data_IF_722106157214
#
_entry.id   IF_722106157214
#
_cell.length_a   1.000
_cell.length_b   1.000
_cell.length_c   1.000
_cell.angle_alpha   90.00
_cell.angle_beta   90.00
_cell.angle_gamma   90.00
#
_symmetry.space_group_name_H-M   'P 1'
#
loop_
_entity.id
_entity.type
_entity.pdbx_description
1 polymer ?
#
# COMPACT_ATOMS: atom_id res chain seq x y z
N UNK A 1 11.28 3.28 17.48
CA UNK A 1 12.55 3.00 18.02
C UNK A 1 12.72 4.43 19.22
N UNK A 2 12.69 3.90 20.31
CA UNK A 2 13.66 4.58 21.49
C UNK A 2 14.88 3.96 21.67
N UNK A 3 15.82 3.93 22.24
CA UNK A 3 17.15 3.81 22.21
C UNK A 3 17.88 3.54 20.92
N UNK A 4 18.31 4.74 20.12
CA UNK A 4 19.38 4.33 19.66
C UNK A 4 20.72 5.77 20.02
N UNK A 5 21.08 5.68 21.56
CA UNK A 5 21.56 7.21 22.00
C UNK A 5 23.06 6.18 22.31
N UNK A 6 23.84 6.52 21.35
CA UNK A 6 25.15 6.69 21.76
C UNK A 6 26.19 5.71 22.19
N UNK A 7 26.52 4.49 20.83
CA UNK A 7 27.61 3.35 21.55
C UNK A 7 28.86 3.95 20.08
N UNK A 8 30.04 3.45 20.25
CA UNK A 8 31.31 3.48 20.12
C UNK A 8 31.17 3.43 18.04
N UNK A 9 30.51 3.09 17.64
CA UNK A 9 30.29 2.98 16.13
C UNK A 9 30.42 4.31 15.56
N UNK A 10 29.91 5.38 16.18
CA UNK A 10 29.85 6.88 15.67
C UNK A 10 31.20 7.32 15.15
N UNK A 11 32.32 7.07 16.17
CA UNK A 11 33.21 8.25 15.45
C UNK A 11 34.11 7.98 14.07
N UNK A 12 34.09 6.77 13.46
CA UNK A 12 34.68 5.94 12.01
C UNK A 12 33.73 6.92 10.72
N UNK A 13 32.41 6.18 10.79
CA UNK A 13 31.55 6.35 9.76
C UNK A 13 31.28 7.83 9.22
N UNK A 14 31.55 8.86 10.30
CA UNK A 14 30.93 10.12 9.54
C UNK A 14 31.90 11.40 9.15
N UNK A 15 33.89 10.43 9.15
CA UNK A 15 34.94 11.15 8.58
C UNK A 15 34.44 10.95 7.21
N UNK A 16 34.27 10.36 6.65
CA UNK A 16 33.99 10.18 5.00
C UNK A 16 32.82 10.34 4.69
N UNK A 17 32.59 11.94 3.58
CA UNK A 17 31.04 11.71 2.85
C UNK A 17 30.39 10.50 2.07
N UNK A 18 31.64 9.73 1.06
CA UNK A 18 31.28 9.01 0.52
C UNK A 18 30.80 7.52 1.15
N UNK A 19 31.45 7.39 2.46
CA UNK A 19 30.89 6.28 2.98
C UNK A 19 29.63 6.07 4.08
N UNK A 20 29.19 7.55 4.56
CA UNK A 20 28.17 8.01 4.77
C UNK A 20 26.80 8.48 3.87
N UNK A 21 26.80 9.04 2.61
CA UNK A 21 26.21 8.94 1.63
C UNK A 21 25.62 7.38 1.25
N UNK A 22 26.93 6.65 0.95
CA UNK A 22 26.63 5.19 0.57
C UNK A 22 25.66 4.23 1.63
N UNK A 23 25.53 4.54 3.04
CA UNK A 23 25.11 4.08 3.83
C UNK A 23 23.88 4.79 4.00
N UNK A 24 23.52 5.79 4.24
CA UNK A 24 22.15 6.31 3.85
C UNK A 24 21.45 6.14 2.96
N UNK A 25 22.11 5.77 1.42
CA UNK A 25 21.31 5.69 0.49
C UNK A 25 20.70 4.10 0.54
N UNK A 26 21.53 2.98 1.02
CA UNK A 26 21.27 1.62 1.56
C UNK A 26 20.19 1.45 2.88
N UNK A 27 19.98 2.56 3.58
CA UNK A 27 19.27 2.44 5.02
C UNK A 27 17.51 3.27 4.24
N UNK A 28 17.71 4.93 3.86
CA UNK A 28 16.88 5.48 3.42
C UNK A 28 15.53 5.14 2.36
N UNK A 29 15.62 3.70 1.86
CA UNK A 29 14.83 3.05 1.02
C UNK A 29 13.75 2.48 2.05
N UNK A 30 14.95 1.26 2.94
CA UNK A 30 14.59 -0.08 3.98
C UNK A 30 13.69 0.85 5.19
N UNK A 31 14.29 2.25 5.49
CA UNK A 31 13.18 2.86 6.76
C UNK A 31 12.11 3.29 5.96
N UNK A 32 12.07 3.78 4.86
CA UNK A 32 10.86 4.43 3.93
C UNK A 32 10.13 3.59 4.37
N UNK A 33 10.34 1.95 3.53
CA UNK A 33 9.20 0.44 3.52
C UNK A 33 8.80 0.60 4.34
N UNK A 34 9.30 0.48 5.80
CA UNK A 34 8.98 0.07 6.99
C UNK A 34 8.03 1.41 7.77
N UNK A 35 8.55 2.24 7.63
CA UNK A 35 7.74 3.41 7.82
C UNK A 35 6.32 3.46 7.18
N UNK A 36 6.32 3.46 5.86
CA UNK A 36 4.74 3.42 5.42
C UNK A 36 3.97 2.11 5.51
N UNK A 37 4.63 0.75 6.25
CA UNK A 37 4.33 -0.30 6.50
C UNK A 37 3.33 0.06 7.64
N UNK A 38 4.42 0.75 8.79
CA UNK A 38 3.88 0.78 10.12
C UNK A 38 2.42 2.08 9.86
N UNK A 39 2.46 2.67 9.00
CA UNK A 39 1.44 3.65 9.08
C UNK A 39 0.07 3.02 8.13
N UNK A 40 0.24 1.68 7.45
CA UNK A 40 -0.57 0.88 7.02
C UNK A 40 -1.09 0.59 8.00
N UNK A 41 -0.27 -0.39 9.13
CA UNK A 41 -1.10 -1.07 10.09
C UNK A 41 -1.72 -0.29 10.63
N UNK A 42 -1.65 0.67 11.32
CA UNK A 42 -1.85 1.88 12.23
C UNK A 42 -3.81 1.86 12.74
N UNK A 43 -4.03 1.28 13.72
CA UNK A 43 -5.40 1.07 14.50
C UNK A 43 -5.89 2.57 14.96
N UNK A 44 -4.92 3.20 15.45
CA UNK A 44 -5.15 4.45 16.06
C UNK A 44 -5.82 5.27 15.48
N UNK A 45 -6.54 6.18 15.98
CA UNK A 45 -7.22 7.61 14.87
C UNK A 45 -6.23 8.45 14.06
N UNK A 46 -4.90 8.76 14.64
CA UNK A 46 -3.88 9.25 13.83
C UNK A 46 -2.43 8.64 14.54
N UNK A 47 -0.95 8.51 13.87
CA UNK A 47 0.01 8.01 13.90
C UNK A 47 0.80 9.56 14.18
N UNK A 48 1.44 9.29 14.93
CA UNK A 48 2.92 10.11 15.44
C UNK A 48 4.12 9.53 15.01
N UNK A 49 4.57 10.36 13.43
CA UNK A 49 5.49 9.83 12.92
C UNK A 49 7.01 10.81 13.39
N UNK A 50 7.80 10.13 14.21
CA UNK A 50 8.89 11.05 14.65
C UNK A 50 10.16 11.07 13.55
N UNK A 51 10.54 12.18 13.19
CA UNK A 51 11.27 12.44 11.96
C UNK A 51 12.45 13.31 12.58
N UNK A 52 13.90 12.70 12.50
CA UNK A 52 15.24 13.49 13.11
C UNK A 52 15.70 14.76 12.07
N UNK A 53 15.24 14.33 10.86
CA UNK A 53 15.76 15.13 9.71
C UNK A 53 14.45 15.48 8.98
N UNK A 54 13.54 16.19 9.39
CA UNK A 54 12.12 16.51 8.53
C UNK A 54 12.04 17.41 7.41
N UNK A 55 12.78 18.36 7.60
CA UNK A 55 13.04 19.58 6.98
C UNK A 55 14.16 19.62 5.95
N UNK A 56 15.24 19.17 6.34
CA UNK A 56 16.26 18.97 5.45
C UNK A 56 16.49 17.95 4.52
N UNK A 57 15.02 16.56 4.84
CA UNK A 57 15.14 16.12 3.67
C UNK A 57 13.48 16.01 3.05
N UNK A 58 13.27 17.35 3.21
CA UNK A 58 11.40 18.07 2.93
C UNK A 58 10.41 17.16 2.83
N UNK A 59 10.92 15.87 4.06
CA UNK A 59 9.44 15.21 4.53
C UNK A 59 8.23 15.62 5.25
N UNK A 60 8.26 16.62 5.70
CA UNK A 60 7.12 17.55 6.23
C UNK A 60 5.95 17.52 5.21
N UNK A 61 6.18 17.20 3.66
CA UNK A 61 5.10 17.87 3.20
C UNK A 61 4.49 16.19 2.57
N UNK A 62 4.82 15.35 3.42
CA UNK A 62 4.05 13.78 3.52
C UNK A 62 3.12 13.61 4.67
N UNK A 63 3.56 14.28 5.52
CA UNK A 63 2.71 14.37 6.80
C UNK A 63 1.19 15.32 6.89
N UNK A 64 0.30 15.14 7.36
CA UNK A 64 -1.17 16.11 7.88
C UNK A 64 -1.04 16.94 8.08
N UNK A 65 0.18 17.21 9.08
CA UNK A 65 0.52 18.08 10.27
C UNK A 65 1.74 18.09 10.52
N UNK A 66 2.30 19.17 11.20
CA UNK A 66 3.45 19.38 11.72
C UNK A 66 3.71 19.79 12.92
N UNK A 67 4.02 19.05 14.00
CA UNK A 67 4.11 19.47 15.28
C UNK A 67 5.86 19.87 15.81
N UNK A 68 6.05 21.42 16.27
CA UNK A 68 7.19 21.44 16.55
C UNK A 68 7.62 21.58 17.90
N UNK A 69 8.47 20.68 18.83
CA UNK A 69 8.92 21.32 19.69
C UNK A 69 9.99 22.32 19.43
N UNK A 70 9.49 23.38 20.43
CA UNK A 70 10.84 24.57 20.02
C UNK A 70 11.36 24.44 21.60
N UNK A 71 12.76 25.35 21.29
CA UNK A 71 13.49 25.51 22.53
C UNK A 71 14.23 26.44 22.27
N UNK A 72 14.74 27.38 22.86
CA UNK A 72 15.18 28.74 22.77
C UNK A 72 16.97 28.04 22.72
N UNK A 73 17.60 28.76 21.93
CA UNK A 73 19.01 27.89 21.28
C UNK A 73 19.81 28.54 22.63
N UNK A 74 19.82 29.35 23.55
CA UNK A 74 20.40 29.36 25.04
C UNK A 74 20.27 28.31 25.68
N UNK A 75 18.64 27.62 25.52
CA UNK A 75 18.17 26.92 27.04
C UNK A 75 18.81 25.57 25.92
N UNK A 76 18.00 25.02 24.83
CA UNK A 76 19.25 24.39 23.93
C UNK A 76 20.43 24.04 24.33
N UNK A 77 21.65 24.58 24.28
CA UNK A 77 23.07 24.58 24.43
C UNK A 77 23.32 24.19 25.96
N UNK A 78 22.38 24.75 26.84
CA UNK A 78 22.85 24.44 28.12
C UNK A 78 22.47 23.08 28.75
N UNK A 79 21.19 22.57 27.73
CA UNK A 79 20.37 21.30 28.38
C UNK A 79 21.70 20.16 27.87
N UNK A 80 21.55 20.63 26.28
CA UNK A 80 22.75 19.79 25.57
C UNK A 80 23.84 19.68 26.18
N UNK A 81 24.76 20.24 26.55
CA UNK A 81 25.84 20.22 27.19
C UNK A 81 25.86 19.49 29.01
N UNK A 82 24.69 19.62 29.43
CA UNK A 82 24.31 18.89 30.55
C UNK A 82 24.23 17.77 30.33
N UNK A 83 23.35 17.24 29.39
CA UNK A 83 23.52 15.33 28.91
C UNK A 83 23.98 14.87 28.48
N UNK A 84 24.84 15.67 27.59
CA UNK A 84 26.41 14.64 26.91
C UNK A 84 27.59 14.87 27.84
N UNK A 85 27.54 15.94 28.65
CA UNK A 85 28.73 15.94 28.53
C UNK A 85 30.15 16.79 27.51
N UNK A 86 29.65 17.50 27.09
CA UNK A 86 30.62 17.99 25.51
C UNK A 86 30.53 19.38 25.81
N UNK A 87 31.71 20.23 24.82
CA UNK A 87 31.62 21.08 24.79
C UNK A 87 30.90 21.98 24.00
N UNK A 88 30.80 23.84 24.61
CA UNK A 88 30.41 24.73 23.76
C UNK A 88 30.68 24.52 22.18
N UNK A 89 31.45 25.01 21.72
CA UNK A 89 32.12 24.60 20.09
C UNK A 89 31.59 23.28 19.48
N UNK A 90 31.69 22.17 20.39
CA UNK A 90 30.99 20.72 19.51
C UNK A 90 29.63 21.25 19.67
N UNK A 91 28.62 21.39 20.47
CA UNK A 91 27.01 21.82 20.19
C UNK A 91 26.64 22.81 19.40
N UNK A 92 28.08 23.85 19.38
CA UNK A 92 27.08 24.36 18.05
C UNK A 92 27.50 24.13 16.44
N UNK A 93 28.54 22.98 16.40
CA UNK A 93 28.63 22.54 15.02
C UNK A 93 27.84 21.70 14.94
N UNK A 94 27.50 20.64 15.82
CA UNK A 94 26.45 19.69 15.56
C UNK A 94 24.71 20.73 15.47
N UNK A 95 24.56 21.96 16.02
CA UNK A 95 23.11 22.51 15.65
C UNK A 95 23.65 23.35 14.07
N UNK A 96 24.61 23.78 14.07
CA UNK A 96 25.17 24.37 12.32
C UNK A 96 24.87 23.30 11.15
N UNK A 97 25.17 21.83 11.17
CA UNK A 97 24.37 20.79 10.77
C UNK A 97 22.56 20.65 10.39
N UNK A 98 21.92 20.74 11.51
CA UNK A 98 20.48 20.89 11.30
C UNK A 98 19.91 21.93 11.03
N UNK A 99 18.37 21.97 10.17
CA UNK A 99 17.56 23.35 9.83
C UNK A 99 17.60 24.21 10.99
N UNK A 100 17.85 25.32 10.27
CA UNK A 100 17.56 26.66 11.29
C UNK A 100 16.32 26.28 11.94
N UNK A 101 16.47 27.44 13.45
CA UNK A 101 14.99 27.79 13.98
C UNK A 101 13.91 28.06 12.90
N UNK A 102 14.22 29.39 12.81
CA UNK A 102 13.37 29.32 11.56
C UNK A 102 12.62 28.96 10.57
N UNK A 103 13.24 28.15 10.06
CA UNK A 103 12.80 27.14 8.68
C UNK A 103 12.25 26.13 9.43
N UNK A 104 12.60 25.44 11.34
CA UNK A 104 11.79 24.50 11.49
C UNK A 104 10.69 25.09 11.91
N UNK A 105 10.51 26.41 12.13
CA UNK A 105 9.06 26.84 12.95
C UNK A 105 8.08 27.48 11.12
N UNK A 106 8.77 27.61 10.27
CA UNK A 106 7.94 28.48 8.92
C UNK A 106 7.45 27.02 8.85
N UNK A 107 7.92 25.47 8.50
CA UNK A 107 7.02 24.27 8.52
C UNK A 107 6.01 23.97 9.37
N UNK A 108 5.99 24.20 10.77
CA UNK A 108 5.25 23.35 11.67
C UNK A 108 3.69 24.32 11.89
N UNK A 109 2.74 23.24 11.64
CA UNK A 109 1.23 23.79 11.86
C UNK A 109 1.01 24.55 13.42
N UNK A 110 2.10 23.12 14.33
CA UNK A 110 1.30 23.41 15.88
C UNK A 110 2.75 23.42 16.22
N UNK A 111 3.09 24.51 17.50
CA UNK A 111 4.19 24.51 18.23
C UNK A 111 4.16 24.26 19.48
N UNK A 112 4.63 23.31 20.14
CA UNK A 112 4.47 23.45 21.94
C UNK A 112 6.49 24.58 22.49
N UNK A 113 6.22 24.86 23.00
CA UNK A 113 7.22 25.52 23.80
C UNK A 113 7.44 24.80 24.87
N UNK A 114 9.06 24.39 24.60
CA UNK A 114 10.30 23.97 26.06
C UNK A 114 10.88 24.53 26.35
N UNK A 115 10.51 25.83 26.85
CA UNK A 115 11.39 26.73 27.14
C UNK A 115 11.30 26.66 28.96
N UNK A 116 9.85 26.39 29.10
CA UNK A 116 9.61 26.45 30.87
C UNK A 116 9.89 24.68 31.70
N UNK A 117 9.22 24.80 32.78
CA UNK A 117 9.42 23.46 33.33
C UNK A 117 8.52 22.25 32.81
N UNK A 118 8.99 20.84 32.92
CA UNK A 118 8.55 20.16 32.52
C UNK A 118 7.20 19.91 32.47
N UNK A 119 6.03 20.33 33.58
CA UNK A 119 5.10 20.09 34.28
C UNK A 119 4.54 21.20 33.20
N UNK A 120 4.48 21.99 32.70
CA UNK A 120 3.60 23.35 32.02
C UNK A 120 3.33 22.32 30.44
N UNK A 121 3.94 21.52 29.81
CA UNK A 121 4.07 20.64 28.77
C UNK A 121 2.74 19.95 28.70
N UNK A 122 2.62 19.36 29.98
CA UNK A 122 1.42 18.56 30.06
C UNK A 122 -0.08 18.98 29.30
N UNK A 123 -0.16 20.27 29.94
CA UNK A 123 -1.16 20.88 29.44
C UNK A 123 -1.48 20.87 28.22
N UNK A 124 -0.12 21.65 27.22
CA UNK A 124 -0.08 21.58 25.66
C UNK A 124 -0.11 20.53 25.08
N UNK A 125 0.00 19.48 25.47
CA UNK A 125 0.55 18.10 24.94
C UNK A 125 -1.16 17.72 25.02
N UNK A 126 -1.70 17.45 25.62
CA UNK A 126 -3.26 17.02 26.70
C UNK A 126 -4.29 18.13 25.68
N UNK A 127 -3.89 19.45 24.92
CA UNK A 127 -4.55 19.85 24.36
C UNK A 127 -4.38 19.62 23.28
N UNK A 128 -3.26 19.35 22.66
CA UNK A 128 -3.00 19.01 21.35
C UNK A 128 -3.57 17.84 20.70
N UNK A 129 -3.50 16.22 21.47
CA UNK A 129 -4.05 15.32 21.57
C UNK A 129 -5.61 15.99 21.94
N UNK A 130 -5.93 16.24 22.48
CA UNK A 130 -7.44 16.33 22.62
C UNK A 130 -7.66 16.96 20.88
N UNK A 131 -7.28 18.09 20.22
CA UNK A 131 -7.50 18.60 18.95
C UNK A 131 -7.16 17.42 17.99
N UNK A 132 -6.00 16.97 18.03
CA UNK A 132 -5.88 15.73 17.05
C UNK A 132 -6.91 14.84 17.11
N UNK A 133 -7.31 13.70 18.41
CA UNK A 133 -8.19 13.31 18.40
C UNK A 133 -9.80 13.52 17.57
N UNK A 134 -10.03 15.34 17.83
CA UNK A 134 -11.60 15.11 17.70
C UNK A 134 -11.11 15.91 16.34
N UNK A 135 -9.83 15.95 15.67
CA UNK A 135 -9.77 16.44 14.20
C UNK A 135 -10.02 15.08 13.23
N UNK A 136 -9.18 14.03 14.14
CA UNK A 136 -9.90 12.51 13.53
C UNK A 136 -11.20 12.34 13.51
N UNK A 137 -11.83 12.33 14.85
CA UNK A 137 -13.54 11.65 14.88
C UNK A 137 -13.96 12.88 14.12
N UNK A 138 -13.84 13.62 14.01
CA UNK A 138 -14.57 15.03 13.03
C UNK A 138 -14.31 14.86 11.69
N UNK A 139 -13.37 14.12 11.58
CA UNK A 139 -12.77 13.57 9.82
C UNK A 139 -14.07 12.77 9.79
N UNK A 140 -14.06 11.43 10.35
CA UNK A 140 -15.09 10.66 10.56
C UNK A 140 -16.65 10.96 10.47
N UNK A 141 -16.81 12.13 11.61
CA UNK A 141 -17.67 12.04 11.75
C UNK A 141 -18.32 13.25 10.69
N UNK A 142 -17.77 13.93 9.86
CA UNK A 142 -18.04 14.79 8.92
C UNK A 142 -17.55 14.19 7.01
N UNK A 143 -17.72 13.47 7.35
CA UNK A 143 -16.99 12.74 5.98
C UNK A 143 -16.23 13.51 5.46
N UNK A 144 -15.14 14.18 5.52
CA UNK A 144 -13.75 14.44 5.79
C UNK A 144 -12.68 13.47 5.61
N UNK A 145 -12.90 12.24 5.37
CA UNK A 145 -11.79 11.25 5.29
C UNK A 145 -10.53 12.41 5.32
N UNK A 146 -9.65 12.03 5.86
CA UNK A 146 -8.26 12.11 4.65
C UNK A 146 -8.72 11.67 3.08
N UNK A 147 -8.45 12.76 2.18
CA UNK A 147 -9.41 12.59 1.27
C UNK A 147 -8.42 11.66 0.71
N UNK A 148 -8.39 10.51 0.23
CA UNK A 148 -7.57 9.89 -1.00
C UNK A 148 -8.13 10.82 -2.08
N UNK A 149 -7.84 11.77 -2.53
CA UNK A 149 -8.15 12.47 -3.02
C UNK A 149 -8.23 12.08 -4.73
N UNK A 150 -7.37 10.56 -4.87
CA UNK A 150 -7.42 9.59 -5.84
C UNK A 150 -7.81 8.48 -5.07
N UNK A 151 -8.48 7.72 -5.73
CA UNK A 151 -9.36 6.27 -5.76
C UNK A 151 -8.17 5.42 -6.72
N UNK A 152 -8.28 4.57 -6.31
CA UNK A 152 -7.18 3.41 -7.47
C UNK A 152 -8.34 2.18 -7.36
N UNK A 153 -8.64 2.16 -8.95
CA UNK A 153 -9.30 1.11 -9.74
C UNK A 153 -8.41 0.09 -10.50
N UNK A 154 -8.57 -0.99 -10.41
CA UNK A 154 -7.67 -2.17 -11.01
C UNK A 154 -8.56 -2.78 -12.04
N UNK A 155 -7.97 -2.80 -13.15
CA UNK A 155 -9.23 -3.99 -14.30
C UNK A 155 -8.03 -4.98 -14.47
N UNK A 156 -8.79 -5.96 -14.40
CA UNK A 156 -8.03 -7.14 -15.53
C UNK A 156 -8.18 -6.81 -16.94
N UNK A 157 -6.86 -7.08 -17.84
CA UNK A 157 -6.86 -7.21 -18.82
C UNK A 157 -7.17 -8.78 -19.65
N UNK A 158 -6.88 -9.22 -18.96
CA UNK A 158 -7.31 -10.93 -19.68
C UNK A 158 -7.66 -11.64 -18.96
N UNK A 159 -8.34 -13.40 -18.78
CA UNK A 159 -8.97 -13.92 -17.73
C UNK A 159 -8.28 -14.40 -16.79
N UNK A 160 -6.63 -14.90 -17.08
CA UNK A 160 -5.76 -15.10 -15.73
C UNK A 160 -6.12 -13.85 -14.75
N UNK A 161 -5.85 -13.23 -15.38
CA UNK A 161 -6.26 -11.65 -14.27
C UNK A 161 -6.98 -11.25 -13.78
N UNK A 162 -8.19 -11.76 -14.27
CA UNK A 162 -8.97 -11.58 -13.42
C UNK A 162 -9.78 -12.83 -12.30
N UNK A 163 -9.11 -14.27 -12.77
CA UNK A 163 -8.89 -15.06 -11.87
C UNK A 163 -8.80 -14.59 -10.44
N UNK A 164 -7.00 -14.88 -10.52
CA UNK A 164 -6.35 -13.92 -9.66
C UNK A 164 -6.81 -12.61 -8.77
N UNK A 165 -7.40 -12.12 -9.33
CA UNK A 165 -7.62 -10.61 -8.45
C UNK A 165 -8.94 -11.14 -7.84
N UNK A 166 -9.72 -12.05 -8.19
CA UNK A 166 -10.93 -12.70 -7.49
C UNK A 166 -10.16 -13.54 -6.14
N UNK A 167 -9.14 -14.23 -6.55
CA UNK A 167 -8.68 -14.95 -5.44
C UNK A 167 -8.29 -14.32 -4.39
N UNK A 168 -7.29 -13.39 -4.79
CA UNK A 168 -6.48 -12.66 -3.81
C UNK A 168 -7.82 -11.93 -2.91
N UNK A 169 -8.48 -11.48 -3.57
CA UNK A 169 -9.92 -10.71 -2.94
C UNK A 169 -10.38 -11.58 -1.68
N UNK A 170 -10.98 -13.08 -2.57
CA UNK A 170 -11.14 -13.91 -1.53
C UNK A 170 -10.89 -14.08 0.13
N UNK A 171 -9.55 -14.65 -0.87
CA UNK A 171 -8.52 -15.03 0.14
C UNK A 171 -8.00 -13.88 1.36
N UNK A 172 -7.85 -12.52 1.01
CA UNK A 172 -7.93 -11.09 2.14
C UNK A 172 -9.21 -11.53 2.59
N UNK A 173 -10.88 -11.78 2.21
CA UNK A 173 -11.98 -11.51 2.91
C UNK A 173 -12.03 -12.53 4.29
N UNK A 174 -11.16 -13.72 4.17
CA UNK A 174 -11.61 -15.34 5.40
C UNK A 174 -10.79 -14.04 6.67
N UNK A 175 -9.72 -13.05 6.54
CA UNK A 175 -9.15 -12.66 7.57
C UNK A 175 -9.75 -11.09 8.26
N UNK A 176 -10.27 -10.65 7.65
CA UNK A 176 -11.35 -9.71 8.09
C UNK A 176 -11.90 -9.66 9.50
N UNK A 177 -12.71 -10.52 9.21
CA UNK A 177 -13.70 -10.47 10.61
C UNK A 177 -13.71 -11.48 11.76
N UNK A 178 -12.33 -11.55 11.48
CA UNK A 178 -11.20 -12.45 12.64
C UNK A 178 -11.40 -12.18 14.14
N UNK A 179 -11.70 -12.62 14.83
CA UNK A 179 -12.35 -14.27 15.24
C UNK A 179 -13.87 -14.33 14.93
N UNK A 180 -13.76 -15.26 14.55
CA UNK A 180 -15.43 -16.19 14.89
C UNK A 180 -15.76 -16.36 15.85
N UNK A 181 -17.17 -15.01 16.16
CA UNK A 181 -17.33 -15.26 17.28
C UNK A 181 -19.34 -15.47 17.28
N UNK A 182 -19.69 -15.24 15.89
CA UNK A 182 -21.26 -14.58 15.73
C UNK A 182 -21.44 -15.87 14.63
N UNK A 183 -22.85 -15.78 14.02
CA UNK A 183 -23.30 -16.41 12.93
C UNK A 183 -23.05 -15.27 11.94
N UNK A 184 -22.72 -13.89 12.03
CA UNK A 184 -22.50 -13.10 10.54
C UNK A 184 -20.91 -14.14 10.61
N UNK A 185 -20.24 -13.23 11.51
CA UNK A 185 -19.09 -13.57 10.89
C UNK A 185 -18.56 -14.98 10.48
N UNK A 186 -19.41 -16.43 10.72
CA UNK A 186 -19.12 -17.32 10.61
C UNK A 186 -19.68 -17.33 9.10
N UNK A 187 -21.05 -17.04 8.60
CA UNK A 187 -21.43 -16.97 7.64
C UNK A 187 -20.29 -16.06 5.91
N UNK A 188 -20.11 -15.04 6.82
CA UNK A 188 -19.32 -14.33 6.07
C UNK A 188 -17.94 -15.27 5.78
N UNK A 189 -17.17 -15.80 6.97
CA UNK A 189 -15.88 -17.03 6.48
C UNK A 189 -16.49 -17.84 5.31
N UNK A 190 -17.54 -18.32 5.53
CA UNK A 190 -17.82 -19.46 5.07
C UNK A 190 -18.47 -19.21 3.49
N UNK A 191 -19.15 -18.45 3.41
CA UNK A 191 -19.63 -17.91 1.72
C UNK A 191 -17.88 -17.95 0.93
N UNK A 192 -17.12 -16.91 1.63
CA UNK A 192 -15.96 -16.87 1.15
C UNK A 192 -14.93 -18.06 0.67
N UNK A 193 -15.02 -18.85 1.66
CA UNK A 193 -14.74 -20.34 1.50
C UNK A 193 -15.27 -20.79 0.05
N UNK A 194 -16.17 -21.08 0.29
CA UNK A 194 -17.37 -21.49 -0.65
C UNK A 194 -17.15 -21.01 -2.02
N UNK A 195 -17.33 -19.70 -2.07
CA UNK A 195 -16.53 -18.95 -3.63
C UNK A 195 -15.71 -19.46 -4.22
N UNK A 196 -13.75 -19.42 -3.28
CA UNK A 196 -13.00 -19.73 -3.52
C UNK A 196 -12.78 -21.21 -3.93
N UNK A 197 -13.83 -21.87 -3.48
CA UNK A 197 -13.99 -23.50 -3.81
C UNK A 197 -14.24 -23.90 -5.63
N UNK A 198 -15.28 -22.63 -5.43
CA UNK A 198 -16.14 -23.20 -6.66
C UNK A 198 -14.91 -22.62 -8.07
N UNK A 199 -14.15 -21.19 -7.78
CA UNK A 199 -12.96 -21.29 -8.68
C UNK A 199 -12.06 -21.87 -8.76
N UNK A 200 -12.01 -22.89 -7.68
CA UNK A 200 -10.38 -23.55 -7.75
C UNK A 200 -11.36 -24.75 -8.68
N UNK A 201 -12.27 -24.47 -8.99
CA UNK A 201 -12.88 -26.15 -9.50
C UNK A 201 -13.29 -25.86 -11.38
N UNK A 202 -13.48 -24.42 -11.68
CA UNK A 202 -13.37 -23.94 -12.84
C UNK A 202 -12.04 -24.16 -13.54
N UNK A 203 -10.80 -23.98 -13.02
CA UNK A 203 -9.74 -23.66 -13.87
C UNK A 203 -8.12 -24.27 -12.93
N UNK A 204 -7.50 -24.51 -13.77
CA UNK A 204 -6.36 -25.29 -12.85
C UNK A 204 -5.08 -23.83 -12.66
N UNK A 205 -5.59 -23.20 -11.64
CA UNK A 205 -4.81 -22.27 -11.12
C UNK A 205 -3.21 -22.05 -10.59
N UNK A 206 -2.82 -23.55 -10.51
CA UNK A 206 -1.29 -24.02 -10.18
C UNK A 206 -0.91 -23.78 -11.09
N UNK A 207 -1.37 -24.69 -12.28
CA UNK A 207 -0.09 -24.30 -13.66
C UNK A 207 -0.21 -23.13 -13.81
N UNK A 208 -1.00 -22.50 -13.87
CA UNK A 208 -0.95 -21.20 -14.52
C UNK A 208 -0.08 -20.00 -13.90
N UNK A 209 -0.18 -20.33 -12.35
CA UNK A 209 0.41 -19.57 -11.47
C UNK A 209 2.30 -19.49 -11.39
N UNK A 210 2.45 -21.41 -11.45
CA UNK A 210 3.93 -21.53 -11.49
C UNK A 210 4.73 -21.31 -13.26
N UNK A 211 3.41 -20.67 -13.62
CA UNK A 211 4.29 -20.61 -15.44
C UNK A 211 4.17 -19.06 -15.22
N UNK A 212 3.71 -18.25 -14.27
CA UNK A 212 4.12 -16.66 -14.25
C UNK A 212 5.05 -16.39 -12.81
N UNK A 213 5.09 -17.38 -11.89
CA UNK A 213 6.30 -17.12 -11.54
C UNK A 213 7.84 -17.60 -12.16
N UNK A 214 7.79 -18.35 -13.01
CA UNK A 214 8.69 -18.61 -14.20
C UNK A 214 9.24 -17.33 -15.08
N UNK A 215 8.25 -16.84 -15.52
CA UNK A 215 8.07 -16.01 -16.39
C UNK A 215 8.71 -14.12 -15.52
N UNK A 216 8.32 -14.17 -14.38
CA UNK A 216 8.75 -13.13 -13.25
C UNK A 216 10.69 -13.11 -12.83
N UNK A 217 10.94 -14.73 -12.77
CA UNK A 217 11.96 -14.82 -12.79
C UNK A 217 12.87 -14.62 -13.68
N UNK A 218 12.30 -14.95 -15.14
CA UNK A 218 13.20 -14.22 -16.49
C UNK A 218 13.22 -12.97 -16.22
N UNK A 219 12.38 -12.46 -15.91
CA UNK A 219 12.34 -10.94 -16.19
C UNK A 219 13.08 -9.98 -15.08
N UNK A 220 13.23 -10.71 -13.57
CA UNK A 220 13.99 -9.89 -13.17
C UNK A 220 15.94 -10.84 -13.24
N UNK A 221 15.44 -11.69 -13.87
CA UNK A 221 17.31 -12.06 -14.53
C UNK A 221 17.59 -10.87 -15.58
N UNK A 222 16.72 -10.55 -16.16
CA UNK A 222 16.99 -8.98 -17.79
C UNK A 222 17.72 -8.18 -16.86
N UNK A 223 17.29 -7.67 -15.78
CA UNK A 223 17.79 -7.03 -14.62
C UNK A 223 18.97 -6.72 -14.49
N UNK A 224 19.87 -8.05 -14.00
CA UNK A 224 20.94 -8.54 -13.82
C UNK A 224 22.38 -7.69 -14.71
N UNK A 225 23.24 -7.19 -13.85
CA UNK A 225 24.49 -6.32 -15.11
C UNK A 225 24.05 -4.95 -15.25
N UNK A 226 22.68 -4.52 -15.25
CA UNK A 226 22.59 -3.37 -15.31
C UNK A 226 22.62 -2.28 -14.51
N UNK A 227 23.91 -1.17 -14.94
CA UNK A 227 24.11 -0.62 -14.22
C UNK A 227 23.52 0.31 -12.96
N UNK A 228 23.48 0.64 -12.00
CA UNK A 228 22.60 1.24 -10.78
C UNK A 228 21.48 0.15 -10.24
N UNK A 229 21.78 -0.73 -10.31
CA UNK A 229 20.95 -1.68 -10.11
C UNK A 229 21.23 -2.99 -9.34
N UNK A 230 20.48 -2.86 -7.69
CA UNK A 230 20.83 -3.93 -6.67
C UNK A 230 20.26 -4.71 -6.96
N UNK A 231 21.74 -5.54 -7.21
CA UNK A 231 22.04 -7.10 -7.76
C UNK A 231 21.15 -8.43 -6.26
N UNK A 232 21.81 -7.76 -5.05
CA UNK A 232 21.73 -8.16 -3.94
C UNK A 232 19.85 -8.57 -3.38
N UNK A 233 19.48 -7.70 -3.86
CA UNK A 233 17.67 -7.47 -3.90
C UNK A 233 17.66 -8.26 -5.13
N UNK A 234 17.53 -8.32 -6.27
CA UNK A 234 17.16 -8.97 -7.13
C UNK A 234 17.55 -10.49 -6.91
N UNK A 235 18.37 -10.72 -6.66
CA UNK A 235 18.91 -12.42 -6.51
C UNK A 235 17.87 -13.07 -5.02
N UNK A 236 17.69 -12.25 -4.11
CA UNK A 236 16.68 -12.23 -2.84
C UNK A 236 15.46 -12.70 -3.59
N UNK A 237 14.90 -11.98 -4.15
CA UNK A 237 13.71 -11.73 -5.35
C UNK A 237 13.53 -12.92 -5.76
N UNK A 238 14.28 -13.60 -6.65
CA UNK A 238 14.59 -15.11 -7.11
C UNK A 238 14.50 -15.99 -6.57
N UNK A 239 15.49 -15.96 -5.84
CA UNK A 239 14.98 -17.24 -4.50
C UNK A 239 13.90 -17.92 -3.87
N UNK A 240 13.12 -16.23 -3.18
CA UNK A 240 11.90 -16.16 -2.66
C UNK A 240 10.88 -17.26 -3.95
N UNK A 241 11.10 -16.51 -5.51
CA UNK A 241 9.61 -17.10 -6.01
C UNK A 241 10.21 -18.67 -6.43
N UNK A 242 11.48 -18.59 -6.65
CA UNK A 242 11.73 -20.42 -6.62
C UNK A 242 11.30 -21.25 -5.17
N UNK A 243 11.31 -20.48 -4.19
CA UNK A 243 11.13 -21.35 -2.90
C UNK A 243 9.29 -21.19 -2.59
N UNK A 244 8.65 -20.42 -3.06
CA UNK A 244 7.34 -20.43 -3.29
C UNK A 244 6.53 -20.83 -4.46
N UNK A 245 7.54 -21.33 -5.56
CA UNK A 245 7.35 -22.09 -6.58
C UNK A 245 7.85 -23.70 -6.27
N UNK A 246 8.47 -24.03 -5.74
CA UNK A 246 8.76 -25.33 -5.11
C UNK A 246 7.88 -25.85 -3.81
N UNK A 247 7.38 -24.75 -3.02
CA UNK A 247 6.28 -25.34 -2.20
C UNK A 247 5.40 -25.40 -3.07
N UNK A 248 4.53 -24.75 -3.81
CA UNK A 248 3.73 -24.83 -4.31
C UNK A 248 3.57 -26.31 -5.14
N UNK A 249 4.33 -26.35 -5.66
CA UNK A 249 4.24 -27.87 -6.37
C UNK A 249 4.15 -29.03 -5.69
N UNK A 250 4.70 -29.34 -4.09
CA UNK A 250 4.80 -29.57 -3.27
C UNK A 250 3.50 -29.73 -2.97
N UNK A 251 2.52 -28.83 -2.72
CA UNK A 251 1.59 -28.43 -1.62
C UNK A 251 0.55 -29.73 -2.22
N UNK A 252 -0.44 -30.51 -1.25
CA UNK A 252 -1.61 -30.78 -1.53
C UNK A 252 -2.68 -30.16 -2.76
N UNK A 253 -3.89 -30.67 -3.57
CA UNK A 253 -4.53 -30.30 -4.19
C UNK A 253 -5.37 -29.14 -3.63
N UNK A 254 -4.94 -27.87 -4.22
CA UNK A 254 -5.48 -26.73 -4.09
C UNK A 254 -7.15 -26.93 -3.38
N UNK A 255 -7.23 -26.45 -2.46
CA UNK A 255 -8.54 -26.52 -1.35
C UNK A 255 -9.19 -27.66 -1.50
N UNK A 256 -8.58 -29.33 -1.18
CA UNK A 256 -8.64 -30.16 -1.21
C UNK A 256 -9.44 -30.34 0.65
N UNK A 257 -8.42 -29.92 1.35
CA UNK A 257 -8.72 -30.11 3.00
C UNK A 257 -9.93 -28.98 3.41
N UNK A 258 -10.35 -27.64 2.48
CA UNK A 258 -11.29 -27.64 2.22
C UNK A 258 -12.66 -27.82 2.22
N UNK A 259 -12.51 -28.74 1.30
CA UNK A 259 -13.64 -29.23 0.36
C UNK A 259 -13.71 -30.78 1.21
N UNK A 260 -12.69 -31.55 1.89
CA UNK A 260 -13.35 -32.54 2.68
C UNK A 260 -13.47 -32.13 3.86
N UNK A 261 -13.76 -30.94 4.53
CA UNK A 261 -14.34 -30.66 6.01
C UNK A 261 -15.13 -30.35 6.15
N UNK A 262 -16.08 -31.43 7.23
CA UNK A 262 -17.19 -31.77 6.85
C UNK A 262 -18.05 -30.44 7.58
N UNK A 263 -17.82 -29.26 8.31
CA UNK A 263 -18.45 -27.85 8.52
C UNK A 263 -18.42 -27.24 7.33
N UNK A 264 -17.85 -27.36 6.95
CA UNK A 264 -17.35 -26.34 5.37
C UNK A 264 -18.58 -26.94 4.27
N UNK A 265 -18.64 -28.13 3.89
CA UNK A 265 -19.21 -29.27 2.93
C UNK A 265 -20.63 -28.89 3.71
N UNK A 266 -21.09 -28.93 5.30
CA UNK A 266 -22.84 -28.91 5.24
C UNK A 266 -22.98 -27.27 5.08
N UNK A 267 -22.17 -26.12 5.75
CA UNK A 267 -22.60 -25.08 5.20
C UNK A 267 -23.03 -24.91 3.61
N UNK A 268 -22.13 -25.17 2.64
CA UNK A 268 -22.05 -24.56 1.68
C UNK A 268 -23.02 -25.16 0.64
N UNK A 269 -23.84 -26.70 1.10
CA UNK A 269 -24.59 -27.17 0.55
C UNK A 269 -25.48 -26.21 0.79
N UNK A 270 -26.19 -25.21 1.55
CA UNK A 270 -27.46 -24.55 2.05
C UNK A 270 -27.03 -23.21 1.89
N UNK A 271 -26.22 -23.02 1.46
CA UNK A 271 -25.52 -20.87 1.03
C UNK A 271 -26.23 -20.79 -0.42
N UNK A 272 -26.48 -21.91 -0.96
CA UNK A 272 -27.56 -21.62 -2.22
C UNK A 272 -28.77 -21.14 -2.03
N UNK A 273 -29.62 -21.51 -0.60
CA UNK A 273 -30.60 -21.33 0.00
C UNK A 273 -30.72 -19.88 0.51
N UNK A 274 -31.91 -19.24 0.07
CA UNK A 274 -31.77 -17.93 0.73
C UNK A 274 -32.14 -17.87 1.87
N UNK A 275 -31.81 -17.31 2.93
CA UNK A 275 -32.22 -18.07 4.32
C UNK A 275 -31.86 -19.20 4.41
N UNK A 276 -31.36 -19.89 4.10
CA UNK A 276 -31.34 -21.58 4.53
C UNK A 276 -29.96 -21.66 5.17
N UNK A 277 -29.41 -21.09 5.93
CA UNK A 277 -27.82 -21.04 6.94
C UNK A 277 -28.57 -20.23 8.23
N UNK A 278 -29.95 -20.81 8.50
CA UNK A 278 -30.68 -20.20 9.85
C UNK A 278 -29.90 -21.71 10.99
N UNK A 279 -30.14 -21.15 11.90
CA UNK A 279 -29.53 -21.91 13.56
C UNK A 279 -30.35 -23.54 13.22
N UNK A 280 -31.70 -23.03 12.78
CA UNK A 280 -32.79 -24.45 12.98
C UNK A 280 -32.12 -25.38 11.84
N UNK A 281 -31.52 -24.82 10.29
CA UNK A 281 -31.23 -25.35 9.10
C UNK A 281 -30.11 -25.89 9.45
N UNK A 282 -29.02 -25.36 10.13
CA UNK A 282 -27.52 -25.86 10.15
C UNK A 282 -27.15 -25.98 11.49
N UNK A 283 -27.55 -27.05 12.67
CA UNK A 283 -27.87 -27.40 14.08
C UNK A 283 -26.61 -27.15 14.45
N UNK A 284 -25.69 -28.07 13.16
CA UNK A 284 -23.73 -28.30 13.47
C UNK A 284 -23.41 -26.99 13.33
N UNK A 285 -23.60 -25.85 12.40
CA UNK A 285 -23.18 -24.55 12.65
C UNK A 285 -23.19 -24.04 13.92
N UNK A 286 -24.49 -24.18 14.24
CA UNK A 286 -25.07 -23.50 15.66
C UNK A 286 -24.03 -23.85 16.87
N UNK A 287 -24.17 -25.19 17.39
CA UNK A 287 -23.51 -26.12 18.00
C UNK A 287 -22.25 -25.50 18.09
N UNK A 288 -20.94 -25.47 16.74
CA UNK A 288 -19.84 -25.05 16.45
C UNK A 288 -19.68 -23.45 16.81
N UNK A 289 -20.72 -22.32 16.85
CA UNK A 289 -20.44 -21.47 17.65
C UNK A 289 -20.55 -21.64 19.22
N UNK A 290 -20.96 -22.28 19.53
CA UNK A 290 -20.77 -22.59 21.23
C UNK A 290 -19.86 -22.86 21.76
N UNK A 291 -18.74 -23.33 21.31
CA UNK A 291 -17.75 -24.03 21.23
C UNK A 291 -16.79 -23.00 22.38
N UNK A 292 -15.94 -23.69 22.77
CA UNK A 292 -14.58 -22.53 23.52
C UNK A 292 -14.15 -21.68 22.12
N UNK A 293 -14.49 -20.51 22.50
CA UNK A 293 -13.35 -19.56 21.48
C UNK A 293 -11.71 -20.34 20.62
N UNK A 294 -11.46 -20.48 21.93
CA UNK A 294 -9.74 -21.20 20.99
C UNK A 294 -9.83 -22.43 20.16
N UNK A 295 -11.19 -23.58 20.39
CA UNK A 295 -11.70 -24.31 19.42
C UNK A 295 -11.25 -24.27 18.13
N UNK A 296 -12.63 -22.86 18.02
CA UNK A 296 -12.96 -21.91 16.68
C UNK A 296 -11.46 -21.25 16.12
N UNK A 297 -10.75 -20.98 16.67
CA UNK A 297 -9.33 -20.40 16.01
C UNK A 297 -9.21 -20.76 15.79
N UNK A 298 -8.01 -22.42 16.07
CA UNK A 298 -7.86 -22.85 15.96
C UNK A 298 -7.85 -24.15 14.99
N UNK A 299 -9.40 -24.05 14.50
CA UNK A 299 -9.94 -24.90 13.08
C UNK A 299 -9.84 -23.72 12.15
N UNK A 300 -10.02 -22.62 12.09
CA UNK A 300 -9.87 -21.21 11.05
C UNK A 300 -8.65 -21.25 10.87
N UNK A 301 -7.71 -21.34 11.51
CA UNK A 301 -5.96 -21.08 11.46
C UNK A 301 -5.82 -22.31 10.58
N UNK A 302 -6.60 -23.43 10.65
CA UNK A 302 -6.00 -24.52 9.91
C UNK A 302 -6.08 -24.45 8.45
N UNK A 303 -7.70 -23.64 8.33
CA UNK A 303 -8.23 -23.87 7.16
C UNK A 303 -7.52 -22.69 6.53
N UNK A 304 -7.28 -21.69 6.76
CA UNK A 304 -6.48 -20.50 6.24
C UNK A 304 -5.26 -20.91 5.92
N UNK A 305 -4.54 -21.51 6.65
CA UNK A 305 -3.16 -22.34 6.13
C UNK A 305 -2.28 -23.21 5.45
N UNK A 306 -4.19 -24.03 5.05
CA UNK A 306 -4.01 -24.86 4.27
C UNK A 306 -3.95 -24.29 2.80
N UNK A 307 -4.25 -22.98 2.63
CA UNK A 307 -4.03 -22.32 1.50
C UNK A 307 -2.75 -21.26 1.26
N UNK A 308 -2.01 -21.62 2.50
CA UNK A 308 -0.43 -20.65 2.15
C UNK A 308 -0.04 -20.60 0.93
N UNK A 309 0.32 -21.95 0.45
CA UNK A 309 0.89 -22.12 -0.60
C UNK A 309 0.61 -21.09 -1.84
N UNK A 310 -0.95 -21.62 -1.80
CA UNK A 310 -0.97 -20.24 -3.12
C UNK A 310 -0.91 -19.00 -2.99
N UNK A 311 -1.14 -18.47 -1.30
CA UNK A 311 -1.64 -17.23 -0.76
C UNK A 311 0.19 -16.55 -1.13
N UNK A 312 1.17 -17.36 -0.95
CA UNK A 312 2.54 -16.82 -0.63
C UNK A 312 2.68 -16.64 -2.30
N UNK A 313 2.88 -17.43 -3.37
CA UNK A 313 3.08 -17.19 -4.77
C UNK A 313 2.05 -16.38 -5.56
N UNK A 314 1.02 -16.49 -4.75
CA UNK A 314 -0.32 -15.43 -5.91
C UNK A 314 -0.03 -13.98 -5.28
N UNK A 315 0.72 -13.54 -3.82
CA UNK A 315 0.77 -12.39 -3.40
C UNK A 315 2.03 -11.90 -4.30
N UNK A 316 2.64 -12.62 -4.41
CA UNK A 316 4.35 -12.47 -4.78
C UNK A 316 3.68 -11.94 -6.32
N UNK A 317 3.66 -12.65 -6.97
CA UNK A 317 3.31 -12.56 -8.83
C UNK A 317 2.62 -11.25 -8.96
N UNK A 318 1.57 -11.39 -7.58
CA UNK A 318 0.94 -9.75 -7.59
C UNK A 318 1.46 -8.23 -7.97
N UNK A 319 2.24 -8.93 -6.55
CA UNK A 319 2.95 -7.80 -5.95
C UNK A 319 3.84 -7.12 -7.05
N UNK A 320 4.56 -7.92 -7.74
CA UNK A 320 5.53 -7.78 -9.06
C UNK A 320 4.98 -7.48 -9.83
N UNK A 321 4.10 -7.63 -10.58
CA UNK A 321 2.85 -7.49 -11.16
C UNK A 321 2.42 -5.42 -11.61
N UNK A 322 2.17 -5.23 -9.82
CA UNK A 322 2.33 -3.86 -9.78
C UNK A 322 2.91 -3.22 -9.45
N UNK A 323 4.22 -3.67 -9.68
CA UNK A 323 5.91 -2.79 -9.58
C UNK A 323 6.47 -2.78 -10.77
N UNK A 324 6.23 -3.51 -11.60
CA UNK A 324 6.96 -3.99 -13.30
C UNK A 324 6.83 -2.56 -13.90
N UNK A 325 6.09 -1.36 -13.46
CA UNK A 325 5.35 -0.33 -14.58
C UNK A 325 5.36 1.32 -13.69
N UNK A 326 5.69 2.44 -13.97
CA UNK A 326 5.69 3.18 -13.66
C UNK A 326 4.01 4.10 -14.02
N UNK A 327 3.51 4.76 -13.09
CA UNK A 327 2.14 5.24 -13.50
C UNK A 327 2.60 6.54 -14.30
N UNK A 328 1.54 6.72 -15.48
CA UNK A 328 2.00 8.10 -16.60
C UNK A 328 0.84 8.53 -16.57
N UNK A 329 1.08 9.68 -16.59
CA UNK A 329 -0.38 11.05 -16.31
C UNK A 329 -0.73 10.91 -18.03
N UNK A 330 -1.94 10.73 -18.14
CA UNK A 330 -2.91 10.32 -19.47
C UNK A 330 -3.84 11.67 -19.02
N UNK A 331 -4.44 12.04 -20.38
CA UNK A 331 -5.53 12.72 -20.12
C UNK A 331 -7.07 12.31 -20.90
N UNK A 332 -7.97 12.21 -20.70
CA UNK A 332 -9.60 11.61 -21.15
C UNK A 332 -9.72 12.89 -22.08
N UNK A 333 -10.31 12.65 -23.20
CA UNK A 333 -10.92 13.73 -23.72
C UNK A 333 -12.46 13.24 -23.67
N UNK A 334 -13.71 14.31 -23.33
CA UNK A 334 -15.05 14.18 -23.54
C UNK A 334 -15.48 12.84 -22.95
N UNK A 335 -14.61 12.25 -21.27
CA UNK A 335 -14.68 10.83 -20.59
C UNK A 335 -14.60 9.43 -21.62
N UNK A 336 -13.83 9.87 -22.59
CA UNK A 336 -13.39 8.59 -23.47
C UNK A 336 -11.34 8.25 -23.92
N UNK A 337 -10.92 7.29 -23.34
CA UNK A 337 -9.80 7.16 -23.33
C UNK A 337 -9.81 6.05 -24.44
N UNK A 338 -8.78 5.90 -25.11
CA UNK A 338 -8.38 4.32 -25.64
C UNK A 338 -7.01 4.05 -26.36
N UNK A 339 -6.43 2.90 -25.78
CA UNK A 339 -5.00 2.54 -25.71
C UNK A 339 -4.79 1.36 -26.00
N UNK A 340 -3.54 0.83 -26.33
CA UNK A 340 -2.91 -0.54 -26.44
C UNK A 340 -2.41 -1.45 -25.24
N UNK A 341 -2.92 -1.76 -24.89
CA UNK A 341 -2.30 -2.71 -23.74
C UNK A 341 -0.91 -3.58 -23.66
N UNK A 342 -0.92 -3.75 -25.46
CA UNK A 342 -0.03 -4.94 -25.28
C UNK A 342 -0.18 -6.15 -24.95
N UNK A 343 0.96 -6.38 -24.15
CA UNK A 343 1.07 -7.71 -23.62
C UNK A 343 0.76 -7.52 -22.12
N UNK A 344 0.11 -6.38 -21.77
CA UNK A 344 -0.33 -6.41 -20.23
C UNK A 344 -1.56 -7.23 -19.53
N UNK A 345 -1.04 -7.63 -18.15
CA UNK A 345 -2.35 -8.27 -17.64
C UNK A 345 -3.17 -7.43 -16.67
N UNK A 346 -2.67 -6.53 -16.28
CA UNK A 346 -3.50 -5.53 -15.44
C UNK A 346 -3.37 -4.06 -16.07
N UNK A 347 -4.56 -3.43 -15.73
CA UNK A 347 -4.50 -2.00 -15.78
C UNK A 347 -4.78 -1.26 -14.20
N UNK A 348 -4.10 -0.28 -13.99
CA UNK A 348 -4.23 0.01 -12.84
C UNK A 348 -4.06 2.23 -13.18
N UNK A 349 -5.76 2.51 -12.42
CA UNK A 349 -6.01 3.69 -12.95
C UNK A 349 -6.07 4.89 -11.60
N UNK A 350 -5.12 5.64 -11.05
CA UNK A 350 -5.59 6.39 -10.23
C UNK A 350 -6.59 7.85 -10.72
N UNK A 351 -7.91 8.07 -10.00
CA UNK A 351 -9.13 9.18 -10.39
C UNK A 351 -9.04 9.74 -9.41
N UNK A 352 -9.18 11.13 -9.82
CA UNK A 352 -10.04 12.17 -9.00
C UNK A 352 -11.19 11.64 -8.01
N UNK A 353 -11.04 11.54 -6.41
CA UNK A 353 -12.54 11.37 -6.06
C UNK A 353 -13.41 12.99 -5.71
N UNK A 354 -13.08 13.53 -6.22
CA UNK A 354 -13.45 14.83 -6.40
C UNK A 354 -14.54 14.93 -7.85
N UNK A 355 -13.99 14.25 -8.93
CA UNK A 355 -14.06 13.72 -10.38
C UNK A 355 -16.03 13.31 -9.93
N UNK A 356 -16.01 12.59 -8.76
CA UNK A 356 -17.13 11.30 -8.51
C UNK A 356 -17.61 10.50 -9.99
N UNK A 357 -16.55 10.17 -10.79
CA UNK A 357 -16.59 9.68 -11.75
C UNK A 357 -16.19 8.01 -11.08
N UNK A 358 -16.28 7.30 -12.21
CA UNK A 358 -16.24 5.70 -12.42
C UNK A 358 -15.22 5.44 -13.68
N UNK A 359 -14.48 4.45 -13.58
CA UNK A 359 -14.05 3.87 -15.21
C UNK A 359 -14.94 2.89 -15.73
N UNK A 360 -15.60 2.49 -16.46
CA UNK A 360 -16.18 1.20 -17.54
C UNK A 360 -15.37 1.24 -18.46
N UNK A 361 -14.50 0.01 -17.95
CA UNK A 361 -14.23 -0.45 -18.96
C UNK A 361 -14.01 -1.47 -19.97
N UNK A 362 -13.83 -1.76 -21.24
CA UNK A 362 -13.42 -2.52 -22.31
C UNK A 362 -12.82 -3.08 -23.08
N UNK A 363 -12.76 -4.35 -22.78
CA UNK A 363 -11.40 -4.96 -23.77
C UNK A 363 -11.46 -5.61 -24.72
N UNK A 364 -10.73 -5.74 -26.01
CA UNK A 364 -10.78 -6.59 -27.03
C UNK A 364 -9.42 -6.51 -27.54
N UNK A 365 -9.26 -8.02 -27.13
CA UNK A 365 -7.80 -8.23 -27.79
C UNK A 365 -6.64 -7.67 -26.74
N UNK A 366 -5.64 -7.03 -27.61
CA UNK A 366 -5.20 -6.08 -27.19
C UNK A 366 -4.68 -4.95 -26.32
N UNK A 367 -6.44 -4.35 -26.71
CA UNK A 367 -6.80 -2.92 -27.02
C UNK A 367 -7.73 -2.79 -26.03
N UNK A 368 -7.83 -1.75 -25.17
CA UNK A 368 -8.84 -1.51 -24.33
C UNK A 368 -9.41 0.32 -24.24
N UNK A 369 -10.53 0.20 -24.10
CA UNK A 369 -11.18 1.68 -23.81
C UNK A 369 -11.87 1.67 -22.58
N UNK A 370 -11.74 3.01 -22.36
CA UNK A 370 -11.93 3.65 -20.82
C UNK A 370 -13.31 4.68 -21.29
N UNK A 371 -14.32 4.10 -20.74
CA UNK A 371 -15.14 5.17 -20.87
C UNK A 371 -15.67 5.55 -18.79
N UNK A 372 -15.92 7.24 -19.13
CA UNK A 372 -15.64 7.47 -17.41
C UNK A 372 -17.27 8.04 -17.13
N UNK A 373 -18.05 7.40 -16.47
CA UNK A 373 -19.44 7.49 -15.74
C UNK A 373 -19.58 8.41 -14.29
N UNK A 374 -20.34 8.93 -14.88
CA UNK A 374 -20.73 9.58 -12.88
C UNK A 374 -21.35 8.68 -12.03
N UNK A 375 -20.85 8.51 -11.32
CA UNK A 375 -21.31 7.83 -9.58
C UNK A 375 -23.17 7.86 -9.67
N UNK A 376 -23.68 9.32 -9.90
CA UNK A 376 -24.84 9.88 -9.41
C UNK A 376 -25.47 9.87 -11.23
N UNK A 377 -26.41 8.88 -11.54
CA UNK A 377 -26.89 9.26 -12.88
C UNK A 377 -27.98 10.10 -13.07
N UNK A 378 -28.87 10.24 -12.16
CA UNK A 378 -29.74 11.25 -11.94
C UNK A 378 -29.50 12.60 -11.93
N UNK A 379 -28.25 12.85 -11.52
CA UNK A 379 -28.00 14.31 -12.15
C UNK A 379 -27.57 14.22 -13.54
N UNK A 380 -28.05 14.33 -14.27
CA UNK A 380 -27.77 14.66 -16.02
C UNK A 380 -27.06 16.18 -15.81
N UNK A 381 -25.46 16.07 -15.24
CA UNK A 381 -25.05 17.09 -15.87
C UNK A 381 -24.82 17.11 -16.91
N UNK A 382 -25.57 18.47 -17.67
CA UNK A 382 -25.84 18.17 -19.27
C UNK A 382 -25.20 17.66 -20.36
N UNK A 383 -25.86 16.74 -21.08
CA UNK A 383 -25.28 16.70 -22.73
C UNK A 383 -24.96 18.03 -23.08
N UNK A 384 -23.47 17.86 -22.58
CA UNK A 384 -22.83 19.15 -23.11
C UNK A 384 -21.59 19.34 -23.13
N UNK A 385 -20.91 18.67 -24.52
CA UNK A 385 -19.90 19.38 -25.41
C UNK A 385 -18.81 19.83 -24.56
N UNK A 386 -17.74 19.49 -23.39
CA UNK A 386 -17.21 20.13 -22.23
C UNK A 386 -16.18 19.06 -22.21
N UNK A 387 -15.33 19.75 -22.87
CA UNK A 387 -13.81 18.88 -23.01
C UNK A 387 -13.23 18.77 -21.58
N UNK A 388 -13.61 17.75 -20.54
CA UNK A 388 -13.00 17.41 -19.25
C UNK A 388 -11.53 16.65 -20.02
N UNK A 389 -10.57 17.24 -19.31
CA UNK A 389 -9.21 16.75 -19.46
C UNK A 389 -9.43 15.86 -17.87
N UNK A 390 -9.79 14.36 -17.68
CA UNK A 390 -9.23 13.72 -16.59
C UNK A 390 -7.96 13.39 -16.48
N UNK A 391 -7.00 13.80 -15.87
CA UNK A 391 -5.37 13.71 -15.16
C UNK A 391 -5.51 11.96 -15.07
N UNK A 392 -4.94 11.11 -15.52
CA UNK A 392 -5.34 10.15 -15.82
C UNK A 392 -4.13 9.28 -15.40
N UNK A 393 -3.48 8.53 -14.41
CA UNK A 393 -1.94 7.28 -14.18
C UNK A 393 -2.46 6.22 -14.53
N UNK A 394 -2.00 6.29 -15.71
CA UNK A 394 -2.21 4.95 -16.65
C UNK A 394 -0.80 3.87 -16.11
N UNK A 395 -0.76 2.10 -15.91
CA UNK A 395 0.08 1.31 -16.04
C UNK A 395 -0.27 0.44 -17.08
N UNK A 396 0.59 0.49 -17.69
CA UNK A 396 0.11 -1.20 -19.09
C UNK A 396 1.87 -1.51 -19.46
N UNK A 397 2.48 -2.37 -19.36
CA UNK A 397 3.91 -2.89 -19.62
C UNK A 397 3.94 -2.66 -21.40
N UNK A 398 4.99 -2.22 -21.71
CA UNK A 398 5.25 -1.55 -22.92
C UNK A 398 4.17 -0.45 -23.53
N UNK A 399 4.68 0.31 -22.90
CA UNK A 399 4.47 1.56 -24.00
C UNK A 399 6.48 2.00 -24.49
N UNK A 400 6.61 1.91 -25.78
CA UNK A 400 7.58 1.87 -26.30
C UNK A 400 7.58 3.29 -26.30
N UNK A 401 9.36 3.95 -25.65
CA UNK A 401 9.12 5.22 -26.10
C UNK A 401 9.24 6.18 -27.63
N UNK A 402 8.01 6.66 -28.02
CA UNK A 402 7.86 7.35 -28.45
C UNK A 402 8.73 8.90 -28.44
N UNK A 403 10.03 9.03 -28.50
CA UNK A 403 10.42 10.61 -28.80
C UNK A 403 9.83 11.29 -29.08
N UNK A 404 9.21 11.85 -28.92
CA UNK A 404 8.41 12.65 -29.52
C UNK A 404 9.09 14.38 -29.25
N UNK A 405 10.38 15.23 -30.43
CA UNK A 405 10.48 15.85 -30.79
C UNK A 405 11.04 17.32 -30.32
N UNK A 406 12.52 17.04 -29.83
CA UNK A 406 13.55 18.17 -29.78
C UNK A 406 12.71 19.21 -30.85
N UNK A 407 12.55 20.53 -30.72
CA UNK A 407 12.07 21.75 -31.41
C UNK A 407 13.44 21.80 -32.00
N UNK A 408 13.19 21.12 -33.93
CA UNK A 408 14.34 22.07 -35.06
C UNK A 408 13.93 23.39 -34.76
N UNK A 409 14.93 24.10 -34.65
CA UNK A 409 15.29 25.63 -34.56
C UNK A 409 14.81 25.37 -36.52
N UNK A 410 14.13 26.33 -36.66
CA UNK A 410 13.46 27.12 -38.29
C UNK A 410 14.33 27.78 -38.06
N UNK A 411 15.99 29.12 -38.20
CA UNK A 411 16.36 29.78 -39.10
C UNK A 411 15.63 30.54 -40.38
N UNK A 412 14.86 31.52 -39.82
CA UNK A 412 14.40 32.61 -40.74
C UNK A 412 15.30 33.50 -41.76
N UNK A 413 15.84 33.07 -42.79
CA UNK A 413 16.30 33.88 -43.62
C UNK A 413 16.25 32.97 -45.04
N UNK A 414 15.80 34.07 -45.84
CA UNK A 414 15.57 35.10 -46.21
C UNK A 414 16.12 35.10 -47.71
N UNK A 415 15.30 34.60 -49.03
CA UNK A 415 15.77 34.70 -50.26
C UNK A 415 14.10 34.77 -50.88
N UNK A 416 13.65 36.30 -51.61
CA UNK A 416 12.61 36.20 -51.90
C UNK A 416 11.76 37.54 -51.75
#
# INVERSE_FOLDING_TARGET
MEHCSAGPCASGIFANPEEKNWLNALLHPLIQQETQHQIQQATSPYVLWVVPLLVENSLYKKANRVLVVDVSPETQLKRTMQRDDVTREHVEQILAAQATREARLAVADDVIDNNGAPDAIASDVARLHAHYFAACVAVCLIGKTVMQTQVLFEHPLNEKMRTWLRIEFLIQQLTVNLPIVDHAGALHFFRNVSELLDVFERGEVRTELLKELDRQQRKLQTWIGVPGVDQSRIEALIQQLKAAGSVLISAPRIGQFLREDRLIALVRQRLSIPGGCCSFDLPTLHIWLHLPQAQRDSQVETWIASLNPLTQALTMVLDLIRQSAPFRKQTSLNGFYQDNGGDADLLRLNLSLDSQLYPQISGHKSRFAIRFMPLDTGKRTGTGTSGFRTGLLLRSENVRNYYGELPNLRENGGVG
#
